data_IF_271022954394
#
_entry.id   IF_271022954394
#
_cell.length_a   1.000
_cell.length_b   1.000
_cell.length_c   1.000
_cell.angle_alpha   90.00
_cell.angle_beta   90.00
_cell.angle_gamma   90.00
#
_symmetry.space_group_name_H-M   'P 1'
#
loop_
_entity.id
_entity.type
_entity.pdbx_description
1 polymer ?
#
# COMPACT_ATOMS: atom_id res chain seq x y z
N UNK A 1 -14.43 -14.80 -20.53
CA UNK A 1 -13.33 -15.30 -19.06
C UNK A 1 -14.17 -14.45 -17.92
N UNK A 2 -14.62 -14.87 -16.82
CA UNK A 2 -15.41 -14.39 -15.52
C UNK A 2 -13.89 -13.91 -14.79
N UNK A 3 -14.12 -12.84 -14.51
CA UNK A 3 -13.47 -12.04 -13.46
C UNK A 3 -12.52 -12.42 -12.50
N UNK A 4 -13.12 -13.75 -11.75
CA UNK A 4 -12.65 -14.38 -10.93
C UNK A 4 -11.80 -15.88 -11.48
N UNK A 5 -11.54 -15.60 -12.64
CA UNK A 5 -10.60 -16.90 -13.74
C UNK A 5 -9.68 -16.16 -14.07
N UNK A 6 -9.13 -14.49 -13.67
CA UNK A 6 -8.28 -14.26 -14.20
C UNK A 6 -6.69 -14.08 -13.38
N UNK A 7 -6.11 -14.42 -14.29
CA UNK A 7 -4.25 -14.19 -13.33
C UNK A 7 -4.78 -12.31 -12.23
N UNK A 8 -4.00 -12.79 -11.20
CA UNK A 8 -4.11 -11.37 -10.94
C UNK A 8 -3.16 -10.02 -11.51
N UNK A 9 -2.28 -9.95 -12.50
CA UNK A 9 -1.83 -9.70 -13.57
C UNK A 9 -2.85 -9.03 -14.40
N UNK A 10 -3.89 -10.21 -15.12
CA UNK A 10 -4.99 -9.69 -16.11
C UNK A 10 -6.13 -8.94 -15.33
N UNK A 11 -6.27 -8.97 -13.77
CA UNK A 11 -6.81 -7.96 -13.23
C UNK A 11 -6.76 -6.53 -13.14
N UNK A 12 -5.23 -6.44 -13.25
CA UNK A 12 -4.83 -5.03 -13.18
C UNK A 12 -4.54 -4.39 -14.88
N UNK A 13 -4.49 -5.11 -15.19
CA UNK A 13 -4.71 -4.85 -16.84
C UNK A 13 -5.76 -4.33 -17.21
N UNK A 14 -7.19 -5.39 -16.91
CA UNK A 14 -8.58 -4.93 -16.79
C UNK A 14 -8.64 -3.37 -16.41
N UNK A 15 -8.41 -3.04 -15.19
CA UNK A 15 -8.38 -1.85 -14.13
C UNK A 15 -7.53 -0.33 -14.79
N UNK A 16 -6.25 -0.90 -15.18
CA UNK A 16 -5.69 -0.42 -16.22
C UNK A 16 -6.20 0.32 -17.39
N UNK A 17 -7.24 -0.60 -18.30
CA UNK A 17 -7.73 -0.29 -19.73
C UNK A 17 -8.64 0.55 -19.65
N UNK A 18 -9.55 0.27 -17.70
CA UNK A 18 -11.20 1.23 -17.97
C UNK A 18 -10.52 2.67 -17.62
N UNK A 19 -9.73 3.01 -16.85
CA UNK A 19 -8.99 4.11 -16.03
C UNK A 19 -7.52 4.28 -16.91
N UNK A 20 -7.25 5.21 -17.29
CA UNK A 20 -5.53 5.88 -18.06
C UNK A 20 -4.97 6.32 -16.42
N UNK A 21 -4.90 5.03 -15.69
CA UNK A 21 -3.82 5.33 -14.75
C UNK A 21 -2.55 4.32 -14.55
N UNK A 22 -1.95 5.21 -13.47
CA UNK A 22 -0.89 3.95 -13.08
C UNK A 22 -1.34 3.47 -11.78
N UNK A 23 -0.45 1.81 -12.01
CA UNK A 23 -1.09 0.77 -11.12
C UNK A 23 0.48 0.54 -9.89
N UNK A 24 -0.01 0.64 -8.86
CA UNK A 24 1.14 0.31 -7.74
C UNK A 24 0.98 0.98 -6.11
N UNK A 25 1.79 1.22 -5.33
CA UNK A 25 1.57 1.43 -4.06
C UNK A 25 2.28 2.28 -3.85
N UNK A 26 1.90 3.59 -3.20
CA UNK A 26 1.97 4.20 -2.25
C UNK A 26 2.92 3.83 -0.87
N UNK A 27 4.22 4.26 -0.50
CA UNK A 27 4.66 3.92 -0.16
C UNK A 27 5.75 4.61 0.87
N UNK A 28 5.39 4.70 1.88
CA UNK A 28 5.71 5.74 3.19
C UNK A 28 7.04 5.26 3.68
N UNK A 29 8.11 5.94 3.46
CA UNK A 29 9.53 5.81 4.69
C UNK A 29 9.08 6.49 5.79
N UNK A 30 9.20 5.48 6.96
CA UNK A 30 9.05 6.55 8.57
C UNK A 30 10.26 6.25 9.66
N UNK A 31 11.08 6.00 8.91
CA UNK A 31 12.66 5.43 9.43
C UNK A 31 13.73 6.31 8.98
N UNK A 32 14.27 6.57 9.26
CA UNK A 32 15.66 7.85 8.90
C UNK A 32 17.37 7.27 9.39
N UNK A 33 16.87 6.32 10.07
CA UNK A 33 18.19 5.98 10.92
C UNK A 33 19.04 5.44 10.54
N UNK A 34 20.16 5.88 9.69
CA UNK A 34 21.69 5.68 9.19
C UNK A 34 21.66 4.38 9.28
N UNK A 35 21.49 3.54 10.65
CA UNK A 35 22.27 2.13 10.19
C UNK A 35 20.94 1.22 9.78
N UNK A 36 19.89 1.88 9.47
CA UNK A 36 18.83 0.87 8.21
C UNK A 36 18.59 1.46 6.89
N UNK A 37 19.87 2.75 6.27
CA UNK A 37 19.82 3.10 4.76
C UNK A 37 20.09 1.98 4.17
N UNK A 38 20.64 1.48 4.32
CA UNK A 38 21.25 -0.46 3.49
C UNK A 38 20.23 -1.58 3.63
N UNK A 39 19.53 -1.26 4.32
CA UNK A 39 18.02 -2.06 4.39
C UNK A 39 16.61 -1.69 3.56
N UNK A 40 16.81 -0.22 3.92
CA UNK A 40 15.89 0.68 3.18
C UNK A 40 16.29 0.21 1.69
N UNK A 41 16.81 0.58 1.33
CA UNK A 41 17.66 0.48 -0.70
C UNK A 41 17.68 -1.00 -0.89
N UNK A 42 18.32 -1.67 0.35
CA UNK A 42 17.66 -3.44 -0.15
C UNK A 42 16.15 -3.47 -0.61
N UNK A 43 15.06 -3.20 0.49
CA UNK A 43 13.76 -3.54 0.25
C UNK A 43 13.48 -2.83 -0.87
N UNK A 44 13.78 -1.36 -1.26
CA UNK A 44 13.19 -1.31 -2.51
C UNK A 44 13.53 -2.02 -3.32
N UNK A 45 14.92 -1.83 -3.95
CA UNK A 45 15.84 -3.34 -4.85
C UNK A 45 14.82 -4.14 -4.79
N UNK A 46 14.52 -5.16 -3.47
CA UNK A 46 13.73 -6.27 -3.77
C UNK A 46 12.67 -6.63 -4.29
N UNK A 47 11.69 -5.08 -3.62
CA UNK A 47 10.40 -5.50 -3.97
C UNK A 47 10.42 -5.14 -5.40
N UNK A 48 11.16 -4.00 -6.27
CA UNK A 48 11.00 -3.62 -7.69
C UNK A 48 11.63 -5.06 -8.75
N UNK A 49 12.38 -5.28 -8.00
CA UNK A 49 13.26 -7.00 -9.02
C UNK A 49 11.69 -8.07 -8.72
N UNK A 50 11.39 -8.05 -7.59
CA UNK A 50 10.08 -9.31 -7.65
C UNK A 50 9.00 -9.20 -8.31
N UNK A 51 8.47 -8.10 -8.32
CA UNK A 51 7.31 -7.60 -8.96
C UNK A 51 7.64 -7.30 -10.52
N UNK A 52 8.68 -6.90 -10.87
CA UNK A 52 8.85 -7.21 -12.45
C UNK A 52 9.07 -8.63 -13.06
N UNK A 53 9.94 -9.54 -12.31
CA UNK A 53 10.06 -10.93 -12.23
C UNK A 53 8.78 -11.36 -12.66
N UNK A 54 8.27 -11.19 -11.83
CA UNK A 54 6.49 -11.68 -12.06
C UNK A 54 5.91 -11.24 -13.23
N UNK A 55 5.75 -10.15 -13.15
CA UNK A 55 5.11 -9.15 -14.12
C UNK A 55 5.67 -10.14 -15.85
N UNK A 56 7.24 -10.17 -15.77
CA UNK A 56 7.78 -10.94 -17.21
C UNK A 56 7.57 -12.51 -17.73
N UNK A 57 6.55 -12.82 -16.35
CA UNK A 57 6.09 -14.42 -16.35
C UNK A 57 4.62 -14.54 -16.37
N UNK A 58 4.19 -13.41 -16.65
CA UNK A 58 2.82 -13.59 -16.56
C UNK A 58 1.81 -12.94 -18.02
N UNK A 59 1.48 -13.40 -18.15
CA UNK A 59 0.12 -13.54 -19.40
C UNK A 59 -0.09 -12.11 -19.92
N UNK A 60 0.60 -10.97 -19.53
CA UNK A 60 0.01 -9.64 -19.44
C UNK A 60 1.01 -8.83 -19.34
N UNK A 61 2.87 -8.86 -19.77
CA UNK A 61 3.83 -8.72 -19.04
C UNK A 61 3.95 -7.12 -19.63
N UNK A 62 2.83 -5.98 -20.34
CA UNK A 62 2.87 -4.99 -20.96
C UNK A 62 2.50 -4.00 -19.72
N UNK A 63 1.62 -4.72 -18.44
CA UNK A 63 1.33 -3.94 -17.31
C UNK A 63 2.62 -3.47 -16.26
N UNK A 64 4.09 -3.86 -16.70
CA UNK A 64 5.09 -3.18 -16.19
C UNK A 64 5.09 -2.17 -16.72
N UNK A 65 4.77 -1.47 -17.90
CA UNK A 65 4.96 -0.19 -18.25
C UNK A 65 4.25 0.82 -17.84
N UNK A 66 3.05 0.50 -17.06
CA UNK A 66 2.34 1.29 -15.58
C UNK A 66 2.13 0.88 -14.11
N UNK A 67 3.23 0.22 -14.38
CA UNK A 67 4.09 0.27 -12.73
C UNK A 67 4.63 1.48 -12.44
N UNK A 68 4.08 1.90 -10.80
CA UNK A 68 4.92 2.69 -10.48
C UNK A 68 4.86 2.63 -8.66
N UNK A 69 5.72 2.31 -8.07
CA UNK A 69 5.78 2.06 -6.55
C UNK A 69 6.53 3.99 -6.30
N UNK A 70 5.07 4.60 -5.84
CA UNK A 70 5.35 5.96 -5.29
C UNK A 70 5.77 6.04 -4.04
N UNK A 71 7.21 5.91 -4.15
CA UNK A 71 8.58 5.63 -2.78
C UNK A 71 8.26 7.30 -2.07
N UNK A 72 7.95 7.30 -1.07
CA UNK A 72 7.43 8.75 -0.10
C UNK A 72 8.53 9.09 0.61
N UNK A 73 9.69 9.42 0.65
CA UNK A 73 10.85 9.60 1.20
C UNK A 73 10.93 11.11 1.35
N UNK A 74 10.30 11.44 2.71
CA UNK A 74 10.49 12.68 3.57
C UNK A 74 10.95 12.63 4.95
N UNK A 75 11.68 13.22 5.75
CA UNK A 75 12.38 13.48 6.85
C UNK A 75 11.71 13.39 7.79
N UNK A 76 10.80 14.31 7.92
CA UNK A 76 9.21 14.56 8.04
C UNK A 76 8.72 13.73 8.58
N UNK A 77 9.28 12.47 8.08
CA UNK A 77 8.16 11.42 8.58
C UNK A 77 9.04 10.32 9.29
N UNK A 78 10.09 10.81 9.75
CA UNK A 78 10.22 10.19 11.28
C UNK A 78 9.63 9.79 11.82
N UNK A 79 8.98 8.53 12.39
CA UNK A 79 8.31 8.19 13.61
C UNK A 79 6.81 8.86 13.48
N UNK A 80 6.40 9.20 12.16
CA UNK A 80 5.12 9.86 11.99
C UNK A 80 4.20 9.19 12.14
N UNK A 81 3.02 9.45 12.73
CA UNK A 81 1.53 8.70 13.70
C UNK A 81 0.69 8.81 12.20
N UNK A 82 0.31 7.11 12.47
CA UNK A 82 -1.03 6.64 11.17
C UNK A 82 -1.80 8.19 10.54
N UNK A 83 -2.65 8.65 11.56
CA UNK A 83 -2.89 10.09 11.26
C UNK A 83 -2.27 10.81 10.35
N UNK A 84 -1.38 11.43 10.74
CA UNK A 84 -0.27 11.96 10.08
C UNK A 84 -0.05 11.40 8.54
N UNK A 85 0.09 10.03 8.40
CA UNK A 85 -0.14 9.93 6.85
C UNK A 85 -0.42 9.39 6.28
N UNK A 86 -2.22 8.89 6.91
CA UNK A 86 -3.42 9.33 5.95
C UNK A 86 -4.03 10.94 5.97
N UNK A 87 -3.51 11.68 6.17
CA UNK A 87 -3.45 12.83 6.13
C UNK A 87 -2.69 13.76 4.90
N UNK A 88 -1.37 12.97 4.74
CA UNK A 88 -0.12 12.99 3.68
C UNK A 88 -0.92 12.03 2.65
N UNK A 89 -1.52 11.10 2.78
CA UNK A 89 -2.10 10.19 1.54
C UNK A 89 -3.29 10.77 0.93
N UNK A 90 -3.51 11.35 2.37
CA UNK A 90 -5.04 11.78 0.99
C UNK A 90 -5.08 13.02 -0.05
N UNK A 91 -4.28 14.08 0.66
CA UNK A 91 -3.68 15.33 -0.11
C UNK A 91 -2.41 14.39 -1.36
N UNK A 92 -2.05 13.12 -1.47
CA UNK A 92 -0.64 12.65 -2.39
C UNK A 92 -2.27 12.34 -3.23
N UNK A 93 -3.56 12.05 -2.51
CA UNK A 93 -4.36 10.86 -4.13
C UNK A 93 -5.15 12.51 -4.61
N UNK A 94 -5.67 13.13 -4.08
CA UNK A 94 -5.88 14.79 -4.46
C UNK A 94 -5.26 14.90 -5.52
N UNK A 95 -3.94 15.24 -5.57
CA UNK A 95 -2.90 15.75 -5.84
C UNK A 95 -2.64 14.70 -7.49
N UNK A 96 -2.52 13.52 -7.25
CA UNK A 96 -2.42 12.12 -8.41
C UNK A 96 -3.72 12.31 -9.43
N UNK A 97 -5.11 12.40 -8.55
CA UNK A 97 -6.13 12.11 -9.73
C UNK A 97 -6.74 13.71 -10.09
N UNK A 98 -6.10 14.87 -9.69
CA UNK A 98 -6.70 16.08 -9.98
C UNK A 98 -8.00 16.66 -9.34
N UNK A 99 -8.65 15.37 -8.51
CA UNK A 99 -9.77 15.89 -8.17
C UNK A 99 -9.42 16.62 -6.72
N UNK A 100 -9.77 17.90 -6.81
CA UNK A 100 -10.21 18.64 -5.25
C UNK A 100 -11.41 17.92 -4.18
N UNK A 101 -12.07 17.80 -5.17
CA UNK A 101 -13.53 17.28 -4.43
C UNK A 101 -13.69 16.31 -3.84
N UNK A 102 -12.28 15.28 -4.05
CA UNK A 102 -11.84 13.60 -3.78
C UNK A 102 -12.68 14.00 -1.84
N UNK A 103 -13.51 13.98 -1.77
CA UNK A 103 -14.11 14.01 -0.19
C UNK A 103 -14.49 12.34 0.49
N UNK A 104 -14.25 12.48 2.03
CA UNK A 104 -14.80 11.35 2.80
C UNK A 104 -15.78 10.45 2.47
N UNK A 105 -16.42 9.24 2.30
CA UNK A 105 -17.68 8.94 2.11
C UNK A 105 -18.52 8.97 0.34
N UNK A 106 -17.34 10.01 -0.42
CA UNK A 106 -18.54 9.57 -2.28
C UNK A 106 -17.03 9.37 -2.80
N UNK A 107 -16.14 8.75 -2.61
CA UNK A 107 -14.93 8.25 -3.44
C UNK A 107 -15.14 7.58 -4.98
N UNK A 108 -15.45 7.99 -6.02
CA UNK A 108 -15.18 7.21 -7.19
C UNK A 108 -14.07 6.18 -7.82
N UNK A 109 -13.36 6.22 -6.78
CA UNK A 109 -11.87 5.69 -6.32
C UNK A 109 -12.15 4.52 -5.48
N UNK A 110 -12.95 4.08 -5.00
CA UNK A 110 -13.22 3.34 -3.75
C UNK A 110 -12.41 2.13 -3.90
N UNK A 111 -13.27 1.41 -4.91
CA UNK A 111 -12.48 0.31 -5.63
C UNK A 111 -10.88 0.43 -6.05
N UNK A 112 -9.83 1.31 -5.76
CA UNK A 112 -8.93 1.39 -6.57
C UNK A 112 -7.43 1.35 -5.35
N UNK A 113 -6.74 0.22 -5.36
CA UNK A 113 -5.91 -0.48 -4.64
C UNK A 113 -4.66 0.88 -4.22
N UNK A 114 -4.30 1.24 -5.37
CA UNK A 114 -3.66 2.60 -5.18
C UNK A 114 -4.36 3.79 -4.60
N UNK A 115 -5.59 4.10 -4.37
CA UNK A 115 -5.71 5.24 -3.97
C UNK A 115 -6.86 4.91 -2.67
N UNK A 116 -6.99 3.83 -2.15
CA UNK A 116 -7.82 3.50 -0.90
C UNK A 116 -6.70 3.03 0.19
N UNK A 117 -5.12 2.43 -0.13
CA UNK A 117 -4.15 1.45 0.59
C UNK A 117 -2.87 2.36 0.05
N UNK A 118 -2.15 2.59 1.82
CA UNK A 118 -1.08 3.05 1.24
C UNK A 118 -0.17 1.86 2.64
N UNK A 119 1.18 1.76 1.99
CA UNK A 119 2.10 1.11 3.01
C UNK A 119 3.08 1.94 3.54
N UNK A 120 2.63 1.38 4.82
CA UNK A 120 3.61 2.49 6.20
C UNK A 120 5.35 1.17 6.18
N UNK A 121 6.45 1.91 5.97
CA UNK A 121 7.50 1.25 6.29
C UNK A 121 8.23 1.86 8.04
N UNK A 122 8.14 1.68 9.02
CA UNK A 122 8.25 2.42 9.93
C UNK A 122 9.81 1.01 10.63
N UNK A 123 10.53 1.37 12.02
CA UNK A 123 11.63 1.17 12.25
C UNK A 123 11.67 -0.40 12.49
N UNK A 124 10.43 -0.97 13.29
CA UNK A 124 10.01 -2.57 13.12
C UNK A 124 9.94 -2.91 12.00
N UNK A 125 9.17 -2.50 10.80
CA UNK A 125 9.26 -3.24 9.53
C UNK A 125 10.58 -3.73 9.37
N UNK A 126 10.96 -2.57 8.91
CA UNK A 126 12.55 -2.81 8.06
C UNK A 126 13.41 -3.81 9.43
N UNK A 127 13.53 -3.65 10.25
CA UNK A 127 14.43 -4.26 11.29
C UNK A 127 13.70 -5.52 11.51
N UNK A 128 12.39 -5.76 11.25
CA UNK A 128 11.67 -7.10 10.95
C UNK A 128 12.52 -8.10 9.75
N UNK A 129 12.85 -7.04 8.75
CA UNK A 129 13.30 -7.78 6.86
C UNK A 129 14.87 -7.64 7.35
N UNK A 130 15.60 -7.41 8.19
CA UNK A 130 16.93 -7.42 8.44
C UNK A 130 17.74 -9.68 8.74
N UNK A 131 18.66 -9.64 7.99
CA UNK A 131 19.08 -10.99 8.05
C UNK A 131 20.92 -10.56 8.42
N UNK A 132 21.43 -11.79 8.72
CA UNK A 132 22.97 -11.66 8.35
C UNK A 132 23.33 -11.71 7.01
N UNK A 133 22.43 -12.49 5.87
CA UNK A 133 22.58 -12.40 4.23
C UNK A 133 22.42 -11.19 3.76
N UNK A 134 21.44 -9.95 4.75
CA UNK A 134 20.67 -9.09 3.73
C UNK A 134 19.38 -8.63 4.04
N UNK A 135 18.43 -8.16 3.30
CA UNK A 135 17.14 -8.43 3.67
C UNK A 135 16.04 -9.23 2.89
N UNK A 136 14.98 -9.70 3.92
CA UNK A 136 14.59 -11.51 3.37
C UNK A 136 12.87 -10.86 3.91
N UNK A 137 12.22 -10.45 2.99
CA UNK A 137 10.59 -10.25 2.83
C UNK A 137 9.79 -10.96 3.04
N UNK A 138 10.32 -12.49 3.14
CA UNK A 138 9.59 -13.21 3.67
C UNK A 138 9.31 -13.32 4.76
N UNK A 139 10.06 -13.08 5.69
CA UNK A 139 10.21 -13.42 7.47
C UNK A 139 10.23 -11.55 7.99
N UNK A 140 10.15 -10.85 7.27
CA UNK A 140 9.96 -9.30 7.38
C UNK A 140 8.11 -9.22 7.00
N UNK A 141 7.95 -7.99 8.07
CA UNK A 141 6.58 -7.61 7.33
C UNK A 141 6.69 -5.82 6.88
N UNK A 142 5.77 -5.47 6.77
CA UNK A 142 5.06 -4.00 6.38
C UNK A 142 3.77 -3.80 6.98
N UNK A 143 3.29 -2.46 6.93
CA UNK A 143 1.94 -2.08 7.57
C UNK A 143 1.22 -1.61 6.64
N UNK A 144 0.15 -2.26 6.09
CA UNK A 144 -0.95 -1.72 5.35
C UNK A 144 -1.67 -0.44 5.92
N UNK A 145 -2.60 0.11 5.46
CA UNK A 145 -3.07 1.24 6.13
C UNK A 145 -4.45 1.51 5.01
N UNK A 146 -5.59 1.53 5.35
CA UNK A 146 -6.66 2.09 4.76
C UNK A 146 -6.49 3.48 4.94
N UNK A 147 -6.59 4.45 4.01
CA UNK A 147 -5.58 6.20 3.16
C UNK A 147 -7.46 6.68 4.29
N UNK A 148 -8.60 6.40 3.72
CA UNK A 148 -9.71 6.73 4.03
C UNK A 148 -10.65 6.19 5.36
N UNK A 149 -10.19 5.40 6.36
CA UNK A 149 -10.63 4.94 7.36
C UNK A 149 -10.13 5.04 8.62
N UNK A 150 -11.07 6.05 9.97
CA UNK A 150 -10.46 6.21 11.09
C UNK A 150 -10.98 7.56 11.41
N UNK A 151 -10.91 7.95 12.64
CA UNK A 151 -10.93 9.56 12.97
C UNK A 151 -10.41 10.54 12.01
N UNK A 152 -11.09 11.10 11.31
CA UNK A 152 -10.76 12.21 10.70
C UNK A 152 -10.15 13.01 11.46
N UNK A 153 -8.94 14.59 11.14
CA UNK A 153 -8.69 15.75 11.62
C UNK A 153 -9.90 16.06 12.04
N UNK A 154 -9.95 16.95 13.49
CA UNK A 154 -11.00 17.42 13.88
C UNK A 154 -11.74 18.89 12.59
N UNK A 155 -11.03 18.96 12.26
CA UNK A 155 -10.96 19.96 10.97
C UNK A 155 -12.12 19.49 9.72
N UNK A 156 -11.89 18.29 9.98
CA UNK A 156 -13.05 17.27 8.90
C UNK A 156 -14.10 16.50 9.21
N UNK A 157 -14.35 16.94 10.91
CA UNK A 157 -14.97 15.94 11.57
C UNK A 157 -16.57 16.81 11.30
N UNK A 158 -17.47 16.69 10.87
CA UNK A 158 -18.77 16.75 11.00
C UNK A 158 -19.22 16.33 12.32
N UNK A 159 -20.35 17.04 12.93
CA UNK A 159 -20.65 16.87 14.51
C UNK A 159 -21.30 15.26 14.45
N UNK A 160 -20.20 13.55 14.57
CA UNK A 160 -20.94 12.62 14.59
C UNK A 160 -19.38 11.99 14.63
N UNK A 161 -18.63 11.62 15.67
CA UNK A 161 -17.87 11.11 16.32
C UNK A 161 -18.48 9.61 17.34
N UNK A 162 -18.65 8.84 16.41
CA UNK A 162 -18.91 7.45 17.05
C UNK A 162 -18.81 6.60 16.23
N UNK A 163 -17.09 5.66 16.91
CA UNK A 163 -16.58 4.65 16.18
C UNK A 163 -15.28 4.92 15.75
N UNK A 164 -14.34 4.88 16.68
CA UNK A 164 -12.55 4.52 16.32
C UNK A 164 -12.83 3.07 15.74
N UNK A 165 -12.87 3.38 14.33
CA UNK A 165 -12.78 2.07 13.24
C UNK A 165 -10.91 1.54 13.78
N UNK A 166 -11.03 0.65 14.14
CA UNK A 166 -9.48 -0.14 14.99
C UNK A 166 -9.06 -1.11 14.11
N UNK A 167 -10.23 -1.40 12.67
CA UNK A 167 -9.20 -1.97 11.69
C UNK A 167 -8.86 -0.96 10.36
N UNK A 168 -8.35 0.04 10.86
CA UNK A 168 -7.81 0.82 9.65
C UNK A 168 -6.16 0.17 9.09
N UNK A 169 -5.96 -0.64 9.81
CA UNK A 169 -4.42 -0.78 9.24
C UNK A 169 -4.42 -2.74 10.04
N UNK A 170 -3.19 -3.25 8.86
CA UNK A 170 -2.52 -4.37 9.38
C UNK A 170 -1.31 -4.48 9.09
N UNK A 171 -0.29 -5.91 9.82
CA UNK A 171 0.49 -5.95 9.05
C UNK A 171 0.61 -7.32 7.93
N UNK A 172 1.02 -7.10 6.95
CA UNK A 172 1.32 -7.84 6.17
C UNK A 172 2.84 -8.46 5.86
N UNK A 173 3.36 -9.67 5.20
CA UNK A 173 4.85 -10.30 5.14
C UNK A 173 4.77 -9.41 4.03
N UNK A 174 6.28 -8.79 4.30
CA UNK A 174 7.10 -8.19 2.95
C UNK A 174 6.76 -8.33 2.14
N UNK A 175 6.79 -9.75 1.49
CA UNK A 175 6.84 -10.01 0.62
C UNK A 175 5.23 -10.60 -0.51
N UNK A 176 4.42 -10.12 0.08
CA UNK A 176 3.26 -9.32 -0.19
C UNK A 176 3.06 -8.21 -0.82
N UNK A 177 3.78 -7.15 -0.81
CA UNK A 177 4.41 -6.04 -1.51
C UNK A 177 4.34 -6.67 -3.29
N UNK A 178 3.50 -6.93 -3.91
CA UNK A 178 3.59 -7.68 -5.23
C UNK A 178 2.32 -7.88 -6.13
N UNK A 179 2.12 -8.01 -7.07
CA UNK A 179 0.72 -7.80 -8.03
C UNK A 179 -0.33 -9.16 -7.82
N UNK A 180 -0.18 -9.80 -6.64
CA UNK A 180 -1.32 -10.53 -6.54
C UNK A 180 -1.92 -9.93 -5.56
N UNK A 181 -1.40 -9.27 -4.55
CA UNK A 181 -2.19 -8.72 -3.11
C UNK A 181 -2.76 -7.52 -3.56
N UNK A 182 -2.40 -6.83 -4.75
CA UNK A 182 -2.66 -5.51 -5.26
C UNK A 182 -3.97 -6.00 -6.11
N UNK A 183 -3.75 -6.70 -6.76
CA UNK A 183 -5.33 -7.24 -7.28
C UNK A 183 -6.32 -7.71 -6.49
N UNK A 184 -6.32 -8.69 -5.01
CA UNK A 184 -6.94 -9.15 -4.32
C UNK A 184 -7.51 -7.80 -3.26
N UNK A 185 -6.60 -6.53 -3.18
CA UNK A 185 -7.36 -5.65 -2.27
C UNK A 185 -8.38 -4.68 -3.31
N UNK A 186 -8.15 -4.83 -4.62
CA UNK A 186 -9.59 -4.49 -5.54
C UNK A 186 -11.06 -5.38 -4.90
N UNK A 187 -10.78 -6.32 -4.67
CA UNK A 187 -12.26 -7.22 -4.26
C UNK A 187 -12.88 -6.84 -2.89
N UNK A 188 -12.44 -5.96 -2.63
CA UNK A 188 -12.88 -5.89 -1.18
C UNK A 188 -12.54 -6.92 -0.25
N UNK A 189 -11.59 -7.30 -0.23
CA UNK A 189 -10.79 -8.71 0.55
C UNK A 189 -10.69 -8.27 1.50
N UNK A 190 -10.49 -7.38 2.14
CA UNK A 190 -9.51 -6.37 3.72
C UNK A 190 -10.32 -7.03 4.58
N UNK A 191 -11.60 -6.96 4.92
CA UNK A 191 -12.54 -8.07 6.05
C UNK A 191 -12.05 -9.32 6.12
N UNK A 192 -11.82 -10.18 4.54
CA UNK A 192 -11.52 -11.32 4.90
C UNK A 192 -9.86 -11.54 5.14
N UNK A 193 -9.13 -10.83 4.93
CA UNK A 193 -7.71 -10.72 5.32
C UNK A 193 -7.40 -10.47 6.46
N UNK A 194 -7.97 -9.81 7.13
CA UNK A 194 -8.08 -8.63 8.06
C UNK A 194 -7.25 -9.50 9.25
N UNK A 195 -5.71 -9.01 10.01
CA UNK A 195 -5.38 -9.66 11.16
C UNK A 195 -5.26 -8.42 12.26
N UNK A 196 -5.51 -8.22 13.20
CA UNK A 196 -5.12 -7.25 13.95
C UNK A 196 -3.73 -7.10 14.70
N UNK A 197 -3.14 -6.57 14.50
CA UNK A 197 -1.82 -6.18 15.20
C UNK A 197 -1.81 -6.68 16.65
N UNK A 198 -0.16 -7.51 17.18
CA UNK A 198 0.53 -7.57 16.13
C UNK A 198 0.77 -8.54 15.36
N UNK A 199 -0.63 -9.35 15.59
CA UNK A 199 -0.39 -10.52 14.75
C UNK A 199 0.01 -10.23 12.82
N UNK A 200 0.89 -10.64 11.91
CA UNK A 200 1.01 -11.10 10.58
C UNK A 200 0.10 -11.64 9.88
N UNK A 201 -0.44 -10.71 8.99
CA UNK A 201 -1.21 -11.87 7.81
C UNK A 201 -0.11 -12.16 6.65
N UNK A 202 -0.27 -13.57 6.37
CA UNK A 202 0.51 -14.19 5.42
C UNK A 202 -0.61 -14.65 4.52
N UNK A 203 -0.97 -14.23 3.32
CA UNK A 203 -1.75 -14.46 2.39
C UNK A 203 -1.06 -15.86 1.41
#
# INVERSE_FOLDING_TARGET
MEWYDLSPERKIQWQLDSKDTEWGWVIYRCTYKPELQGAWESFKNLVEYRTRKTIAHSDVPDIAEKLDWAWVEDHELEGASLSELKRRFRAWVRADTQDSNCDIGATPYENISRYTYFIQVDEESLASCLREAGVDLHRGHVNIVRGWAGSLPEEEMGESSEGLVTEDWMKIQASMVEPSFYADLYDDTWYTIYSPPPQVCVW
#
